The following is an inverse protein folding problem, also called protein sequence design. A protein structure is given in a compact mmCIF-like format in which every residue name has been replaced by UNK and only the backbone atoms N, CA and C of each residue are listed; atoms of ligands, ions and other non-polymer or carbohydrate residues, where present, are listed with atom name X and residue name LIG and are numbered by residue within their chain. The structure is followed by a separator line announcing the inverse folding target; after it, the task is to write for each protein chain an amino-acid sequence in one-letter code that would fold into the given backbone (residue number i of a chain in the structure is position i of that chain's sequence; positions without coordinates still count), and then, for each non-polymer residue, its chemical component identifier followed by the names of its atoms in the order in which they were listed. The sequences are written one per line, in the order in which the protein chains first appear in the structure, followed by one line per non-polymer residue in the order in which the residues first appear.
data_IF_976675398570
#
_entry.id   IF_976675398570
#
_cell.length_a   1.000
_cell.length_b   1.000
_cell.length_c   1.000
_cell.angle_alpha   90.00
_cell.angle_beta   90.00
_cell.angle_gamma   90.00
#
_symmetry.space_group_name_H-M   'P 1'
#
loop_
_entity.id
_entity.type
_entity.pdbx_description
1 polymer ?
#
# COMPACT_ATOMS: atom_id res chain seq x y z
N UNK A 1 -1.04 -11.10 13.81
CA UNK A 1 -0.13 -10.44 14.73
C UNK A 1 -0.24 -10.67 16.44
N UNK A 2 0.74 -10.69 17.10
CA UNK A 2 0.94 -10.71 18.55
C UNK A 2 1.75 -9.66 19.25
N UNK A 3 1.59 -8.25 20.04
CA UNK A 3 2.38 -7.90 20.79
C UNK A 3 2.33 -7.89 22.10
N UNK A 4 3.31 -8.19 22.54
CA UNK A 4 3.54 -8.18 23.99
C UNK A 4 2.24 -8.82 24.54
N UNK A 5 1.37 -9.88 23.93
CA UNK A 5 -0.18 -10.18 24.55
C UNK A 5 -1.09 -9.45 24.93
N UNK A 6 -0.80 -8.32 24.19
CA UNK A 6 -1.60 -6.73 25.15
C UNK A 6 -3.13 -7.57 24.06
N UNK A 7 -4.15 -7.07 25.48
CA UNK A 7 -5.62 -7.16 24.55
C UNK A 7 -5.87 -5.46 24.88
N UNK A 8 -6.40 -4.73 24.16
CA UNK A 8 -6.88 -3.34 24.57
C UNK A 8 -8.25 -3.61 23.83
N UNK A 9 -9.34 -2.69 24.10
CA UNK A 9 -10.53 -2.21 23.32
C UNK A 9 -10.05 -1.23 22.12
N UNK A 10 -10.61 -1.79 21.24
CA UNK A 10 -10.79 -0.80 19.76
C UNK A 10 -11.01 -0.15 19.69
N UNK A 11 -10.76 0.76 18.45
CA UNK A 11 -11.78 1.98 18.18
C UNK A 11 -11.79 2.73 19.27
N UNK A 12 -11.18 3.60 20.21
CA UNK A 12 -11.24 3.96 21.30
C UNK A 12 -10.87 5.91 20.99
N UNK A 13 -11.59 6.93 21.73
CA UNK A 13 -11.21 8.10 21.11
C UNK A 13 -10.01 8.16 21.65
N UNK A 14 -9.59 9.46 20.64
CA UNK A 14 -7.84 10.28 21.08
C UNK A 14 -7.01 8.87 21.16
N UNK A 15 -6.89 7.36 20.69
CA UNK A 15 -5.81 7.06 20.66
C UNK A 15 -5.72 6.59 18.96
N UNK A 16 -4.70 6.06 18.57
CA UNK A 16 -4.45 5.33 17.54
C UNK A 16 -5.43 4.13 17.00
N UNK A 17 -5.95 4.24 16.12
CA UNK A 17 -7.45 3.36 15.66
C UNK A 17 -6.95 2.26 14.89
N UNK A 18 -6.99 0.53 15.67
CA UNK A 18 -6.72 -0.43 14.76
C UNK A 18 -7.41 -0.62 13.34
N UNK A 19 -6.52 -0.23 12.31
CA UNK A 19 -7.57 -0.80 11.23
C UNK A 19 -6.50 -1.87 10.73
N UNK A 20 -7.45 -2.64 10.22
CA UNK A 20 -7.13 -4.09 9.59
C UNK A 20 -7.14 -4.83 8.48
N UNK A 21 -6.18 -4.49 7.84
CA UNK A 21 -5.98 -4.34 6.11
C UNK A 21 -5.83 -5.83 6.07
N UNK A 22 -6.12 -6.32 5.03
CA UNK A 22 -5.37 -8.27 4.66
C UNK A 22 -4.17 -7.90 4.75
N UNK A 23 -3.70 -6.81 4.09
CA UNK A 23 -2.05 -7.21 4.07
C UNK A 23 -1.69 -6.02 3.88
N UNK A 24 -0.37 -5.60 3.54
CA UNK A 24 0.20 -3.94 3.56
C UNK A 24 0.49 -3.47 2.27
N UNK A 25 -0.01 -3.95 0.65
CA UNK A 25 -0.22 -3.64 -0.42
C UNK A 25 -1.92 -2.17 -0.20
N UNK A 26 -2.87 -3.48 0.82
CA UNK A 26 -3.71 -2.97 0.60
C UNK A 26 -3.99 -1.69 1.84
N UNK A 27 -2.68 -1.86 3.26
CA UNK A 27 -2.60 -0.20 3.74
C UNK A 27 -1.79 0.18 2.97
N UNK A 28 -1.16 -0.12 2.56
CA UNK A 28 -0.53 1.17 1.49
C UNK A 28 -1.79 1.89 0.26
N UNK A 29 -2.67 1.10 -0.05
CA UNK A 29 -3.22 1.79 -1.18
C UNK A 29 -4.41 2.56 -0.50
N UNK A 30 -4.40 2.22 1.35
CA UNK A 30 -5.63 3.27 1.41
C UNK A 30 -4.72 4.28 2.49
N UNK A 31 -3.54 4.54 2.35
CA UNK A 31 -2.46 5.60 2.63
C UNK A 31 -2.16 5.36 3.85
N UNK A 32 -1.77 4.07 4.59
CA UNK A 32 -1.40 3.77 5.76
C UNK A 32 0.13 3.06 5.20
N UNK A 33 0.89 3.16 6.64
CA UNK A 33 2.18 2.33 6.56
C UNK A 33 2.36 1.66 7.75
N UNK A 34 3.34 0.55 7.49
CA UNK A 34 3.68 -0.40 9.02
C UNK A 34 3.29 0.63 10.42
N UNK A 35 3.00 -0.48 10.92
CA UNK A 35 2.90 -0.10 13.08
C UNK A 35 3.88 0.25 13.33
N UNK A 36 4.47 1.69 13.68
CA UNK A 36 5.92 1.39 14.15
C UNK A 36 5.89 0.76 15.92
N UNK A 37 4.92 0.49 16.45
CA UNK A 37 4.35 0.14 17.56
C UNK A 37 5.09 -1.80 17.32
N UNK A 38 3.95 -2.26 16.44
CA UNK A 38 4.00 -3.53 16.34
C UNK A 38 4.31 -4.25 15.45
N UNK A 39 5.13 -3.30 14.47
CA UNK A 39 5.69 -4.39 13.08
C UNK A 39 7.10 -2.98 13.37
N UNK A 40 8.06 -3.30 13.81
CA UNK A 40 8.92 -1.88 14.27
C UNK A 40 10.12 -2.39 13.19
N UNK A 41 10.23 -3.98 12.55
CA UNK A 41 11.39 -4.02 11.52
C UNK A 41 10.66 -3.30 9.88
N UNK A 42 9.42 -3.82 10.11
CA UNK A 42 9.10 -3.18 8.72
C UNK A 42 8.73 -2.02 8.70
N UNK A 43 8.09 -1.57 9.38
CA UNK A 43 8.10 0.21 9.53
C UNK A 43 9.25 1.16 9.54
N UNK A 44 10.60 0.19 10.34
CA UNK A 44 11.93 1.26 10.13
C UNK A 44 12.18 0.97 8.55
N UNK A 45 12.14 -0.27 7.91
CA UNK A 45 12.77 -0.63 6.56
C UNK A 45 11.60 0.04 5.27
N UNK A 46 9.98 0.79 5.79
CA UNK A 46 9.48 1.66 4.98
C UNK A 46 9.78 2.79 5.13
N UNK A 47 10.12 3.18 6.57
CA UNK A 47 10.47 4.51 6.69
C UNK A 47 12.16 5.30 6.00
N UNK A 48 13.09 3.88 5.80
CA UNK A 48 14.28 4.14 5.19
C UNK A 48 14.10 4.15 3.41
N UNK A 49 13.39 3.08 2.82
CA UNK A 49 12.62 3.25 1.71
C UNK A 49 11.91 4.58 1.52
N UNK A 50 11.31 4.60 2.01
CA UNK A 50 10.43 6.04 1.94
C UNK A 50 11.21 7.70 1.68
N UNK A 51 12.30 7.41 2.84
CA UNK A 51 13.14 8.43 2.50
C UNK A 51 14.56 8.26 1.40
N UNK A 52 14.28 7.20 0.77
CA UNK A 52 15.23 6.62 -0.33
C UNK A 52 14.58 7.16 -1.15
N UNK A 53 13.51 6.87 -1.69
CA UNK A 53 12.50 7.43 -2.61
C UNK A 53 12.17 8.50 -2.78
N UNK A 54 11.64 9.21 -1.97
CA UNK A 54 11.71 10.83 -1.61
C UNK A 54 12.95 12.14 -1.88
N UNK A 55 13.92 10.66 -1.79
CA UNK A 55 15.57 11.61 -2.28
C UNK A 55 16.05 12.46 -1.39
N UNK A 56 15.37 12.43 0.26
CA UNK A 56 15.79 12.97 1.54
C UNK A 56 17.19 12.76 1.92
N UNK A 57 18.05 13.33 2.36
CA UNK A 57 19.40 13.55 3.03
C UNK A 57 19.21 13.34 4.54
N UNK A 58 17.96 13.88 5.35
CA UNK A 58 17.52 12.97 6.61
C UNK A 58 16.00 12.43 6.45
N UNK A 59 16.56 11.38 7.68
CA UNK A 59 15.23 10.74 8.30
C UNK A 59 13.91 11.43 8.16
N UNK A 60 13.00 11.14 7.88
CA UNK A 60 11.50 12.21 7.56
C UNK A 60 10.98 11.69 9.37
N UNK A 61 10.33 13.26 10.12
CA UNK A 61 9.67 11.91 10.99
C UNK A 61 8.44 11.64 10.35
N UNK A 62 8.18 11.05 11.81
CA UNK A 62 6.73 10.32 10.81
C UNK A 62 5.27 11.37 10.64
N UNK A 63 4.98 12.47 11.37
CA UNK A 63 3.95 13.28 11.03
C UNK A 63 4.34 13.72 9.70
N UNK A 64 5.62 13.62 9.11
CA UNK A 64 5.77 14.37 7.19
C UNK A 64 5.29 13.12 6.56
N UNK A 65 5.40 11.69 6.66
CA UNK A 65 5.54 11.22 6.02
C UNK A 65 3.88 10.76 5.98
N UNK A 66 2.83 10.51 6.86
CA UNK A 66 1.82 10.82 7.20
C UNK A 66 1.27 12.12 6.63
N UNK A 67 1.44 13.32 6.91
CA UNK A 67 1.09 14.11 5.78
C UNK A 67 0.67 14.01 4.35
N UNK A 68 2.23 13.99 3.93
CA UNK A 68 2.34 13.55 2.31
C UNK A 68 1.31 12.31 1.81
N UNK A 69 1.32 10.89 2.49
CA UNK A 69 0.34 10.08 2.26
C UNK A 69 -1.18 10.82 2.33
N UNK A 70 -1.56 11.23 3.68
CA UNK A 70 -2.95 11.81 3.52
C UNK A 70 -3.29 12.81 2.12
N UNK A 71 -2.22 13.78 1.85
CA UNK A 71 -2.74 14.92 0.68
C UNK A 71 -2.48 13.74 -0.51
N UNK A 72 -1.62 12.54 -0.86
CA UNK A 72 -1.54 11.78 -1.53
C UNK A 72 -3.26 10.53 -1.72
N UNK A 73 -3.73 10.66 -0.84
CA UNK A 73 -4.76 9.52 -0.69
C UNK A 73 -6.30 10.49 -1.02
N UNK A 74 -6.41 11.58 -0.59
CA UNK A 74 -7.75 12.74 -0.60
C UNK A 74 -7.35 14.17 -1.13
N UNK A 75 -7.98 14.11 -1.74
CA UNK A 75 -8.79 15.68 -2.40
C UNK A 75 -9.64 16.32 -1.24
N UNK A 76 -9.79 17.90 -1.51
CA UNK A 76 -10.38 18.61 -0.39
C UNK A 76 -12.11 17.91 0.05
N UNK A 77 -12.38 17.33 -1.57
CA UNK A 77 -13.64 17.48 -1.28
C UNK A 77 -13.79 15.43 -0.81
N UNK A 78 -13.27 14.96 -0.22
CA UNK A 78 -12.92 13.53 -0.07
C UNK A 78 -12.78 12.43 -0.80
N UNK A 79 -13.04 13.13 -1.96
CA UNK A 79 -12.81 11.91 -3.22
C UNK A 79 -11.28 11.16 -2.69
N UNK A 80 -11.15 10.35 -3.45
CA UNK A 80 -9.57 9.57 -3.56
C UNK A 80 -9.33 10.01 -4.31
N UNK A 81 -7.65 10.39 -4.14
CA UNK A 81 -6.73 10.96 -5.30
C UNK A 81 -6.45 9.82 -6.13
N UNK A 82 -5.92 9.62 -7.46
CA UNK A 82 -6.07 8.62 -8.24
C UNK A 82 -5.30 8.87 -9.32
N UNK A 83 -4.14 8.48 -9.01
CA UNK A 83 -2.75 9.15 -9.96
C UNK A 83 -2.49 8.28 -11.30
N UNK A 84 -2.15 8.57 -12.58
CA UNK A 84 -2.42 7.30 -13.58
C UNK A 84 -0.52 7.52 -13.98
N UNK A 85 -0.18 6.30 -14.23
CA UNK A 85 0.84 6.20 -14.43
C UNK A 85 0.71 4.77 -15.38
N UNK A 86 1.93 4.83 -16.49
CA UNK A 86 2.35 3.25 -17.20
C UNK A 86 2.25 2.27 -16.46
N UNK A 87 2.05 0.93 -16.31
CA UNK A 87 1.63 -0.05 -15.66
C UNK A 87 2.85 -0.84 -16.26
N UNK A 88 3.69 -0.54 -17.04
CA UNK A 88 4.97 -1.24 -17.14
C UNK A 88 5.77 -0.99 -15.80
N UNK A 89 5.88 0.17 -15.25
CA UNK A 89 6.90 0.76 -14.78
C UNK A 89 6.55 1.36 -13.82
N UNK A 90 5.30 0.42 -13.10
CA UNK A 90 5.00 0.62 -11.60
C UNK A 90 6.13 -0.75 -11.09
N UNK A 91 6.49 -0.23 -9.80
CA UNK A 91 7.01 -1.60 -9.24
C UNK A 91 5.88 -2.57 -8.87
N UNK A 92 6.39 -3.53 -8.15
CA UNK A 92 5.85 -4.63 -7.25
C UNK A 92 4.55 -4.19 -6.10
N UNK A 93 3.48 -4.91 -5.74
CA UNK A 93 3.07 -4.49 -4.40
C UNK A 93 1.77 -3.09 -4.69
N UNK A 94 2.17 -2.80 -6.07
CA UNK A 94 1.29 -1.20 -6.89
C UNK A 94 -0.14 -1.91 -6.90
N UNK A 95 -1.26 -1.10 -6.14
CA UNK A 95 -2.89 -1.41 -6.56
C UNK A 95 -2.92 -0.27 -7.05
N UNK A 96 -4.13 -0.69 -8.56
CA UNK A 96 -4.56 -0.04 -9.40
C UNK A 96 -5.91 -0.36 -9.39
N UNK A 97 -6.73 0.91 -10.23
CA UNK A 97 -7.91 -0.01 -10.59
C UNK A 97 -8.37 -0.82 -12.14
N UNK A 98 -8.71 -1.84 -11.58
CA UNK A 98 -8.64 -2.60 -12.48
C UNK A 98 -9.47 -1.75 -14.32
N UNK A 99 -8.51 -1.66 -15.37
CA UNK A 99 -9.36 -1.44 -16.48
C UNK A 99 -10.11 -1.68 -17.02
N UNK A 100 -11.01 -2.84 -17.03
CA UNK A 100 -11.16 -3.64 -17.90
C UNK A 100 -12.71 -3.98 -16.93
N UNK A 101 -12.73 -4.07 -15.55
CA UNK A 101 -14.00 -4.17 -14.82
C UNK A 101 -14.77 -2.85 -13.76
N UNK A 102 -13.39 -1.59 -13.45
CA UNK A 102 -13.30 -0.47 -13.49
C UNK A 102 -14.33 -0.15 -11.75
N UNK A 103 -14.30 -1.28 -10.86
CA UNK A 103 -14.40 -1.50 -9.63
C UNK A 103 -13.98 -2.53 -8.83
N UNK A 104 -13.09 -2.34 -9.30
CA UNK A 104 -11.74 -4.37 -8.43
C UNK A 104 -10.65 -3.34 -8.45
N UNK A 105 -10.25 -3.42 -7.88
CA UNK A 105 -8.89 -2.95 -7.30
C UNK A 105 -7.53 -4.40 -7.92
N UNK A 106 -6.71 -4.21 -8.19
CA UNK A 106 -5.46 -5.37 -8.90
C UNK A 106 -4.35 -4.86 -8.34
N UNK A 107 -3.42 -6.12 -7.38
CA UNK A 107 -2.30 -5.74 -7.41
C UNK A 107 -1.49 -6.30 -8.18
N UNK A 108 -0.25 -5.35 -9.00
CA UNK A 108 0.47 -5.75 -9.52
C UNK A 108 2.40 -6.56 -9.08
N UNK A 109 2.08 -7.88 -9.60
CA UNK A 109 3.44 -8.13 -9.22
C UNK A 109 3.73 -9.32 -10.58
N UNK A 110 5.60 -8.63 -10.68
CA UNK A 110 6.18 -9.16 -12.27
C UNK A 110 5.30 -8.81 -13.30
N UNK A 111 4.92 -9.85 -14.15
CA UNK A 111 3.98 -9.53 -15.51
C UNK A 111 2.79 -10.01 -15.13
N UNK A 112 2.04 -10.15 -14.35
CA UNK A 112 1.22 -10.78 -13.88
C UNK A 112 0.21 -9.41 -12.94
N UNK A 113 -1.06 -9.66 -12.76
CA UNK A 113 -1.98 -9.14 -11.79
C UNK A 113 -2.92 -10.24 -11.25
N UNK A 114 -3.20 -9.59 -9.94
CA UNK A 114 -4.40 -10.51 -9.39
C UNK A 114 -5.38 -9.47 -8.90
N UNK A 115 -6.68 -9.99 -8.84
CA UNK A 115 -7.73 -9.27 -8.00
C UNK A 115 -7.96 -9.55 -6.80
N UNK A 116 -7.70 -8.20 -6.42
CA UNK A 116 -8.24 -8.01 -4.49
C UNK A 116 -9.72 -8.19 -4.16
N UNK A 117 -9.30 -8.99 -2.89
CA UNK A 117 -10.79 -8.65 -2.25
C UNK A 117 -10.62 -8.92 -0.67
N UNK A 118 -11.77 -8.56 0.07
CA UNK A 118 -11.63 -8.81 1.60
C UNK A 118 -10.90 -10.22 2.16
N UNK A 119 -11.72 -11.11 1.40
CA UNK A 119 -10.88 -12.67 1.78
C UNK A 119 -9.88 -12.94 1.08
N UNK A 120 -9.42 -12.16 0.33
CA UNK A 120 -7.97 -12.27 -0.29
C UNK A 120 -7.77 -11.80 -1.97
N UNK A 121 -6.67 -12.20 -2.95
CA UNK A 121 -6.48 -12.34 -4.11
C UNK A 121 -6.83 -13.33 -4.71
N UNK A 122 -7.92 -12.94 -5.84
CA UNK A 122 -7.93 -14.08 -6.66
C UNK A 122 -7.09 -13.71 -8.03
N UNK A 123 -7.29 -14.90 -9.31
CA UNK A 123 -6.74 -14.95 -9.98
C UNK A 123 -7.55 -13.52 -11.12
N UNK A 124 -6.44 -12.78 -11.97
CA UNK A 124 -7.05 -11.80 -12.82
C UNK A 124 -6.58 -12.37 -14.26
N UNK A 125 -5.05 -11.85 -14.32
CA UNK A 125 -4.56 -12.50 -15.68
C UNK A 125 -2.92 -11.47 -15.29
N UNK A 126 -2.39 -11.18 -16.72
CA UNK A 126 -1.39 -10.37 -17.46
C UNK A 126 -1.37 -8.83 -16.42
N UNK A 127 -0.33 -8.47 -16.56
CA UNK A 127 0.27 -7.05 -16.16
C UNK A 127 -0.82 -6.14 -17.65
N UNK A 128 -1.92 -5.47 -16.93
CA UNK A 128 -2.55 -4.56 -17.94
C UNK A 128 -1.32 -3.77 -18.51
N UNK A 129 -1.39 -3.31 -20.00
CA UNK A 129 -0.37 -2.28 -20.66
C UNK A 129 -1.14 -0.92 -20.85
N UNK A 130 -0.19 -0.20 -20.67
CA UNK A 130 -0.07 1.75 -20.86
C UNK A 130 -0.71 2.48 -19.51
N UNK A 131 -1.24 3.27 -19.56
CA UNK A 131 -1.82 4.28 -18.92
C UNK A 131 -3.13 3.72 -17.62
N UNK A 132 -2.81 3.13 -16.37
CA UNK A 132 -3.55 2.99 -15.55
C UNK A 132 -3.66 4.05 -13.93
N UNK A 133 -5.23 3.75 -13.69
CA UNK A 133 -5.57 4.49 -12.34
C UNK A 133 -4.49 3.73 -11.21
N UNK A 134 -3.99 4.71 -10.43
CA UNK A 134 -3.29 3.72 -9.54
C UNK A 134 -3.78 4.51 -8.00
N UNK A 135 -4.07 3.48 -7.06
CA UNK A 135 -4.56 3.67 -5.59
C UNK A 135 -3.77 3.32 -5.26
N UNK A 136 -2.86 3.43 -4.70
CA UNK A 136 -1.20 3.51 -4.32
C UNK A 136 -0.86 4.63 -4.13
N UNK A 137 -0.80 5.39 -3.38
CA UNK A 137 -0.19 6.69 -2.80
C UNK A 137 0.98 6.60 -3.76
N UNK A 138 1.72 7.89 -4.25
CA UNK A 138 3.04 8.00 -5.13
C UNK A 138 4.50 7.91 -4.17
N UNK A 139 3.64 8.74 -3.32
CA UNK A 139 4.86 8.18 -2.13
C UNK A 139 5.39 7.11 -1.73
N UNK A 140 4.30 6.60 -1.12
CA UNK A 140 4.31 4.83 -1.03
C UNK A 140 5.12 3.93 -2.75
N UNK A 141 5.00 4.43 -3.78
CA UNK A 141 4.96 3.51 -4.86
C UNK A 141 7.06 3.80 -5.09
N UNK A 142 7.16 5.35 -4.53
CA UNK A 142 8.33 5.42 -4.53
C UNK A 142 9.03 4.56 -3.70
N UNK A 143 8.18 4.47 -2.11
CA UNK A 143 8.99 3.72 -1.08
C UNK A 143 9.77 1.70 -1.49
N UNK A 144 8.22 1.41 -2.89
CA UNK A 144 8.24 -0.18 -2.87
C UNK A 144 9.22 0.11 -4.33
N UNK A 145 9.61 1.35 -5.15
CA UNK A 145 10.64 1.12 -5.98
C UNK A 145 12.03 1.98 -4.97
N UNK A 146 12.14 1.95 -4.73
CA UNK A 146 13.32 2.24 -3.34
C UNK A 146 13.80 1.17 -2.62
N UNK A 147 12.79 -0.06 -2.77
CA UNK A 147 13.16 -1.36 -1.60
C UNK A 147 12.24 -2.16 -0.94
N UNK A 148 11.26 -1.27 -0.50
CA UNK A 148 10.19 -1.61 0.33
C UNK A 148 9.63 -2.81 0.02
N UNK A 149 9.75 -4.19 1.52
CA UNK A 149 8.97 -5.01 0.11
C UNK A 149 7.65 -5.36 1.67
N UNK A 150 6.60 -5.25 0.63
CA UNK A 150 5.43 -5.44 1.71
C UNK A 150 5.01 -6.82 1.87
N UNK A 151 4.42 -7.32 2.95
CA UNK A 151 4.16 -8.23 3.89
C UNK A 151 2.24 -8.58 2.86
N UNK A 152 2.56 -9.38 1.95
CA UNK A 152 1.61 -10.00 1.36
C UNK A 152 0.10 -11.02 1.77
N UNK A 153 -0.64 -10.67 1.59
CA UNK A 153 -1.80 -12.21 1.73
C UNK A 153 -1.30 -13.50 1.09
N UNK A 154 -1.47 -14.80 1.77
CA UNK A 154 -1.01 -15.72 1.36
C UNK A 154 -1.59 -16.11 0.19
N UNK A 155 -2.51 -15.92 -0.01
CA UNK A 155 -3.71 -16.07 -1.47
C UNK A 155 -2.96 -15.83 -2.29
N UNK A 156 -2.55 -14.63 -2.41
CA UNK A 156 -1.85 -14.28 -3.66
C UNK A 156 -0.78 -15.12 -4.58
N UNK A 157 -0.12 -16.20 -3.97
CA UNK A 157 0.91 -17.46 -4.29
C UNK A 157 -0.07 -17.68 -5.29
N UNK A 158 -1.16 -18.18 -4.98
CA UNK A 158 -2.35 -19.33 -5.67
C UNK A 158 -2.86 -18.04 -6.59
N UNK A 159 -3.32 -17.07 -6.64
CA UNK A 159 -3.78 -16.12 -7.57
C UNK A 159 -2.70 -16.12 -8.76
N UNK A 160 -1.87 -16.11 -8.13
CA UNK A 160 -0.79 -15.48 -9.85
C UNK A 160 -0.45 -16.68 -10.23
N UNK A 161 -0.49 -18.05 -9.77
CA UNK A 161 -0.37 -19.22 -10.53
C UNK A 161 -0.92 -19.70 -12.01
#
# INVERSE_FOLDING_TARGET
LSYKGWWRPVMQPGVWTELFFLDDASALAAGHRPCGLCRRADYNHFVESWQAGQGLNRRPKVIEIDDVMHRERTRRDRSKVIDQADAEHLPDGVMIVDPTAGNTALILMDNRSAAWSASGYRKAGPRPDGIVEVLTPASSVSALSAGFVPQLHTSLAAALS
#
